data_IF_472902083924
#
_entry.id   IF_472902083924
#
_cell.length_a   1.000
_cell.length_b   1.000
_cell.length_c   1.000
_cell.angle_alpha   90.00
_cell.angle_beta   90.00
_cell.angle_gamma   90.00
#
_symmetry.space_group_name_H-M   'P 1'
#
loop_
_entity.id
_entity.type
_entity.pdbx_description
1 polymer ?
#
# COMPACT_ATOMS: atom_id res chain seq x y z
N UNK A 1 -9.18 -10.65 -12.63
CA UNK A 1 -8.92 -10.16 -10.86
C UNK A 1 -8.44 -11.50 -10.11
N UNK A 2 -7.07 -11.49 -9.66
CA UNK A 2 -6.40 -12.68 -8.84
C UNK A 2 -7.15 -12.44 -7.37
N UNK A 3 -7.54 -13.70 -6.39
CA UNK A 3 -7.63 -13.44 -5.02
C UNK A 3 -6.30 -12.66 -4.57
N UNK A 4 -5.09 -12.55 -5.09
CA UNK A 4 -4.24 -11.45 -4.38
C UNK A 4 -4.55 -10.12 -4.67
N UNK A 5 -4.70 -9.87 -6.02
CA UNK A 5 -5.10 -8.82 -6.14
C UNK A 5 -6.69 -7.72 -5.33
N UNK A 6 -7.40 -8.67 -5.47
CA UNK A 6 -8.67 -8.63 -4.47
C UNK A 6 -8.56 -8.42 -2.95
N UNK A 7 -7.77 -8.93 -2.79
CA UNK A 7 -6.99 -8.40 -1.33
C UNK A 7 -6.66 -7.33 -0.94
N UNK A 8 -5.68 -6.93 -1.75
CA UNK A 8 -5.13 -5.58 -2.06
C UNK A 8 -6.09 -4.75 -2.17
N UNK A 9 -6.76 -4.71 -3.18
CA UNK A 9 -7.99 -3.66 -3.26
C UNK A 9 -8.81 -3.30 -1.86
N UNK A 10 -9.35 -4.93 -1.05
CA UNK A 10 -9.65 -4.55 0.25
C UNK A 10 -8.85 -4.23 1.41
N UNK A 11 -7.97 -4.74 1.31
CA UNK A 11 -6.88 -3.66 2.40
C UNK A 11 -6.72 -2.41 1.92
N UNK A 12 -6.42 -2.10 1.08
CA UNK A 12 -6.61 -0.83 0.24
C UNK A 12 -7.72 0.38 1.41
N UNK A 13 -9.18 -0.44 1.05
CA UNK A 13 -10.17 0.26 1.27
C UNK A 13 -10.05 0.22 2.86
N UNK A 14 -9.91 -0.63 3.14
CA UNK A 14 -9.54 -0.64 5.02
C UNK A 14 -8.61 0.52 5.54
N UNK A 15 -7.44 0.32 4.84
CA UNK A 15 -6.50 1.54 5.14
C UNK A 15 -7.18 3.01 4.84
N UNK A 16 -7.40 3.36 3.86
CA UNK A 16 -8.35 4.44 3.56
C UNK A 16 -9.56 4.79 4.67
N UNK A 17 -10.03 3.78 4.79
CA UNK A 17 -11.23 4.05 6.12
C UNK A 17 -10.62 4.39 7.07
N UNK A 18 -9.34 3.47 7.49
CA UNK A 18 -8.83 3.73 8.86
C UNK A 18 -8.39 5.44 8.68
N UNK A 19 -7.47 6.07 7.67
CA UNK A 19 -6.76 7.43 7.72
C UNK A 19 -8.09 8.70 7.90
N UNK A 20 -9.50 8.02 6.62
CA UNK A 20 -10.19 9.40 7.10
C UNK A 20 -11.29 9.11 8.10
N UNK A 21 -11.11 8.27 9.35
CA UNK A 21 -11.85 7.88 10.19
C UNK A 21 -11.13 8.32 11.27
N UNK A 22 -9.96 8.89 11.00
CA UNK A 22 -9.12 8.65 12.22
C UNK A 22 -8.99 7.71 13.14
N UNK A 23 -9.07 6.26 12.89
CA UNK A 23 -9.07 5.28 13.88
C UNK A 23 -7.62 4.66 13.45
N UNK A 24 -7.14 3.25 14.32
CA UNK A 24 -5.99 2.31 13.26
C UNK A 24 -6.71 2.04 12.45
N UNK A 25 -6.02 0.95 11.71
CA UNK A 25 -5.94 0.07 11.05
C UNK A 25 -6.75 -0.88 11.25
N UNK A 26 -6.42 -1.17 12.81
CA UNK A 26 -7.15 -2.54 13.11
C UNK A 26 -8.18 -2.51 13.85
N UNK A 27 -8.79 -1.34 14.21
CA UNK A 27 -10.03 -0.68 14.64
C UNK A 27 -11.63 -0.77 12.99
N UNK A 28 -10.36 -0.16 11.96
CA UNK A 28 -11.36 -0.16 10.87
C UNK A 28 -11.53 -1.89 10.32
N UNK A 29 -10.64 -2.98 10.22
CA UNK A 29 -10.64 -4.12 10.30
C UNK A 29 -11.62 -4.62 10.84
N UNK A 30 -11.49 -4.37 12.50
CA UNK A 30 -12.45 -5.14 13.15
C UNK A 30 -14.30 -5.02 12.91
N UNK A 31 -14.08 -3.28 12.49
CA UNK A 31 -15.39 -2.81 12.22
C UNK A 31 -15.84 -3.34 10.69
N UNK A 32 -14.91 -3.20 10.08
CA UNK A 32 -15.37 -4.02 8.91
C UNK A 32 -15.92 -5.67 8.91
N UNK A 33 -15.73 -6.18 9.87
CA UNK A 33 -15.72 -7.78 10.11
C UNK A 33 -16.95 -7.97 10.51
N UNK A 34 -17.08 -6.81 11.68
CA UNK A 34 -18.46 -6.79 12.61
C UNK A 34 -19.50 -6.24 11.89
N UNK A 35 -19.61 -5.83 10.82
CA UNK A 35 -20.66 -5.14 9.67
C UNK A 35 -21.45 -5.57 8.67
N UNK A 36 -20.56 -6.29 8.65
CA UNK A 36 -20.69 -7.57 7.08
C UNK A 36 -20.37 -8.78 7.03
N UNK A 37 -21.05 -9.13 6.69
CA UNK A 37 -21.06 -11.09 6.15
C UNK A 37 -20.19 -11.28 5.54
N UNK A 38 -19.34 -10.03 4.65
CA UNK A 38 -17.80 -10.35 4.18
C UNK A 38 -16.58 -10.69 4.88
N UNK A 39 -16.01 -11.84 4.50
CA UNK A 39 -15.25 -12.36 5.36
C UNK A 39 -14.08 -11.60 4.63
N UNK A 40 -13.22 -11.19 5.55
CA UNK A 40 -11.99 -10.22 5.07
C UNK A 40 -10.87 -11.70 4.86
N UNK A 41 -10.16 -11.66 3.71
CA UNK A 41 -9.27 -12.68 2.92
C UNK A 41 -8.12 -12.79 3.93
N UNK A 42 -7.21 -13.42 4.44
CA UNK A 42 -6.36 -13.50 5.20
C UNK A 42 -4.86 -12.67 4.69
N UNK A 43 -4.56 -12.82 3.34
CA UNK A 43 -3.77 -11.94 2.88
C UNK A 43 -4.36 -9.91 3.02
N UNK A 44 -5.40 -10.20 3.18
CA UNK A 44 -5.68 -8.58 3.56
C UNK A 44 -5.27 -8.01 4.52
N UNK A 45 -5.42 -8.95 5.29
CA UNK A 45 -4.85 -8.90 6.89
C UNK A 45 -3.33 -8.58 6.82
N UNK A 46 -2.98 -9.95 6.35
CA UNK A 46 -1.43 -9.77 6.40
C UNK A 46 -0.78 -8.48 5.58
N UNK A 47 -1.46 -7.88 4.72
CA UNK A 47 -0.89 -6.64 4.35
C UNK A 47 -1.15 -5.56 5.10
N UNK A 48 -2.45 -5.45 6.11
CA UNK A 48 -2.75 -4.01 6.91
C UNK A 48 -1.75 -4.59 7.95
N UNK A 49 -1.47 -5.96 8.90
CA UNK A 49 -0.28 -5.79 9.78
C UNK A 49 0.77 -4.96 9.39
N UNK A 50 1.59 -6.14 8.52
CA UNK A 50 2.33 -5.65 7.08
C UNK A 50 2.73 -3.84 7.60
N UNK A 51 2.37 -3.41 6.72
CA UNK A 51 1.79 -1.88 6.73
C UNK A 51 2.21 -1.04 8.08
N UNK A 52 1.32 -1.69 9.42
CA UNK A 52 1.49 -1.11 10.14
C UNK A 52 2.65 -1.90 10.90
N UNK A 53 3.22 -2.49 11.03
CA UNK A 53 4.27 -3.15 11.85
C UNK A 53 5.83 -1.88 11.55
N UNK A 54 5.83 -1.84 10.01
CA UNK A 54 6.62 -1.42 9.45
C UNK A 54 6.44 -0.03 9.00
N UNK A 55 5.19 0.85 9.36
CA UNK A 55 4.66 1.83 8.94
C UNK A 55 6.03 3.36 9.19
N UNK A 56 6.20 3.30 10.23
CA UNK A 56 7.27 4.20 10.12
C UNK A 56 8.77 4.24 9.30
N UNK A 57 9.45 3.17 8.82
CA UNK A 57 9.91 2.67 7.81
C UNK A 57 9.81 2.90 6.62
N UNK A 58 8.90 2.60 6.08
CA UNK A 58 8.08 2.60 5.11
C UNK A 58 7.72 4.04 4.26
N UNK A 59 7.02 5.25 5.58
CA UNK A 59 7.08 6.54 5.39
C UNK A 59 8.62 6.90 5.14
N UNK A 60 9.19 6.42 5.98
CA UNK A 60 10.73 7.49 5.44
C UNK A 60 11.15 6.83 4.41
N UNK A 61 11.35 6.33 3.80
CA UNK A 61 11.74 5.84 2.59
C UNK A 61 11.04 6.39 1.61
N UNK A 62 9.23 6.49 1.71
CA UNK A 62 8.66 6.86 1.00
C UNK A 62 9.07 8.20 0.72
N UNK A 63 9.29 8.83 1.77
CA UNK A 63 9.33 10.78 1.66
C UNK A 63 10.80 10.85 1.45
N UNK A 64 11.65 10.46 1.83
CA UNK A 64 13.26 10.00 1.22
C UNK A 64 12.89 10.18 -0.20
N UNK A 65 12.43 9.38 -0.40
CA UNK A 65 12.67 9.01 -2.16
C UNK A 65 11.54 10.06 -3.48
N UNK A 66 10.04 10.20 -2.82
CA UNK A 66 9.59 11.02 -3.25
C UNK A 66 10.19 12.10 -4.25
N UNK A 67 9.91 12.35 -5.51
CA UNK A 67 10.05 13.48 -6.32
C UNK A 67 8.97 14.25 -6.67
N UNK A 68 8.61 15.51 -6.28
CA UNK A 68 7.30 16.16 -7.04
C UNK A 68 6.20 16.17 -5.61
N UNK A 69 6.12 15.48 -5.42
CA UNK A 69 4.99 14.91 -3.83
C UNK A 69 5.74 14.92 -2.35
N UNK A 70 5.71 15.55 -1.63
CA UNK A 70 6.01 15.05 0.01
C UNK A 70 4.57 13.96 0.46
N UNK A 71 5.08 13.53 1.47
CA UNK A 71 4.09 12.42 2.17
C UNK A 71 2.61 13.12 2.01
N UNK A 72 2.57 13.89 3.00
CA UNK A 72 1.39 14.60 3.33
C UNK A 72 0.52 15.05 2.10
N UNK A 73 1.22 15.70 1.06
CA UNK A 73 0.73 16.57 0.04
C UNK A 73 0.30 15.59 -0.98
N UNK A 74 0.47 14.25 -1.24
CA UNK A 74 0.31 13.48 -2.12
C UNK A 74 -1.38 12.94 -2.04
N UNK A 75 -1.82 12.69 -2.64
CA UNK A 75 -3.67 12.29 -2.68
C UNK A 75 -3.93 10.88 -1.52
N UNK A 76 -4.36 10.92 -0.68
CA UNK A 76 -4.20 9.76 -0.05
C UNK A 76 -4.82 8.32 -0.47
N UNK A 77 -5.24 8.29 -1.45
CA UNK A 77 -5.18 6.57 -2.48
C UNK A 77 -4.17 6.51 -2.68
N UNK A 78 -3.02 7.35 -2.92
CA UNK A 78 -1.48 7.16 -3.91
C UNK A 78 -0.74 6.95 -2.43
N UNK A 79 -0.86 7.41 -1.45
CA UNK A 79 -0.09 7.34 0.07
C UNK A 79 -0.60 6.16 0.34
N UNK A 80 -1.99 5.54 0.65
CA UNK A 80 -1.97 4.20 0.90
C UNK A 80 -1.77 3.18 -0.38
N UNK A 81 -2.07 2.95 -1.42
CA UNK A 81 -1.36 2.88 -2.25
C UNK A 81 0.29 2.06 -2.19
N UNK A 82 0.89 2.94 -1.88
CA UNK A 82 2.31 3.17 -1.83
C UNK A 82 2.89 2.80 -0.64
N UNK A 83 2.21 2.80 0.13
CA UNK A 83 2.75 2.03 1.65
C UNK A 83 2.64 0.88 1.26
N UNK A 84 1.00 0.08 0.52
CA UNK A 84 1.00 -1.59 0.34
C UNK A 84 2.33 -2.29 -0.59
N UNK A 85 2.33 -1.28 -1.40
CA UNK A 85 3.50 -1.40 -2.68
C UNK A 85 4.44 -1.92 -1.72
N UNK A 86 4.96 -0.53 -1.48
CA UNK A 86 6.52 -0.82 -0.57
C UNK A 86 6.74 -1.87 0.66
N UNK A 87 5.59 -2.54 1.33
CA UNK A 87 5.48 -2.93 2.16
C UNK A 87 5.85 -4.58 1.34
N UNK A 88 4.76 -5.25 0.12
CA UNK A 88 5.04 -5.99 -0.71
C UNK A 88 6.42 -6.00 -1.15
N UNK A 89 7.00 -5.12 -1.71
CA UNK A 89 8.30 -4.66 -1.97
C UNK A 89 9.46 -5.21 -1.59
N UNK A 90 9.74 -4.33 -0.15
CA UNK A 90 10.44 -4.51 0.85
C UNK A 90 10.79 -5.64 2.01
N UNK A 91 9.16 -6.11 2.06
CA UNK A 91 9.05 -6.79 3.28
C UNK A 91 8.45 -8.37 3.13
N UNK A 92 7.83 -8.27 1.91
CA UNK A 92 7.06 -9.88 1.27
C UNK A 92 7.46 -10.41 0.58
N UNK A 93 8.48 -11.41 0.74
CA UNK A 93 9.67 -12.27 -0.31
C UNK A 93 8.63 -13.45 -1.34
N UNK A 94 7.19 -13.40 -1.13
CA UNK A 94 6.55 -14.58 -1.81
C UNK A 94 6.09 -13.75 -2.83
N UNK A 95 6.29 -11.97 -2.90
CA UNK A 95 5.45 -11.21 -3.74
C UNK A 95 6.98 -10.89 -4.51
N UNK A 96 7.00 -11.47 -5.92
CA UNK A 96 8.31 -10.79 -7.23
C UNK A 96 7.65 -9.34 -6.99
N UNK A 97 9.24 -8.38 -6.67
CA UNK A 97 9.47 -7.59 -6.71
C UNK A 97 8.54 -6.50 -8.08
N UNK A 98 8.51 -7.34 -9.39
CA UNK A 98 7.83 -6.49 -10.51
C UNK A 98 6.22 -6.86 -10.47
N UNK A 99 5.88 -7.84 -9.51
CA UNK A 99 4.82 -7.82 -9.48
C UNK A 99 4.08 -6.86 -8.28
N UNK A 100 4.92 -6.35 -7.10
CA UNK A 100 4.65 -5.22 -6.18
C UNK A 100 4.33 -4.55 -6.86
N UNK A 101 5.46 -3.85 -7.74
CA UNK A 101 4.86 -2.35 -8.44
C UNK A 101 3.81 -2.70 -9.26
N UNK A 102 4.03 -3.76 -10.15
CA UNK A 102 2.86 -3.50 -11.13
C UNK A 102 1.08 -3.14 -10.63
N UNK A 103 1.07 -4.41 -9.68
CA UNK A 103 -0.01 -4.52 -8.92
C UNK A 103 -0.42 -2.86 -8.26
N UNK A 104 0.36 -2.44 -7.62
CA UNK A 104 0.43 -1.15 -7.26
C UNK A 104 0.28 0.16 -8.16
N UNK A 105 0.72 -0.38 -9.47
CA UNK A 105 0.05 0.72 -10.53
C UNK A 105 -1.06 0.43 -11.31
N UNK A 106 -1.80 -0.80 -10.96
CA UNK A 106 -2.85 -0.89 -11.84
C UNK A 106 -4.07 -0.64 -10.21
N UNK A 107 -3.91 -0.60 -9.43
CA UNK A 107 -4.66 0.30 -8.74
C UNK A 107 -4.82 1.57 -8.55
N UNK A 108 -3.55 2.49 -8.69
CA UNK A 108 -3.84 3.42 -9.18
C UNK A 108 -4.41 4.06 -10.68
N UNK A 109 -4.15 3.21 -11.39
CA UNK A 109 -4.74 3.46 -12.24
C UNK A 109 -6.52 3.44 -12.56
N UNK A 110 -6.88 2.41 -11.46
CA UNK A 110 -7.96 2.03 -10.96
C UNK A 110 -8.97 3.15 -10.30
N UNK A 111 -8.10 3.84 -9.35
CA UNK A 111 -8.42 4.58 -8.01
C UNK A 111 -8.28 5.62 -8.01
N UNK A 112 -7.11 6.32 -8.41
CA UNK A 112 -6.66 7.56 -8.19
C UNK A 112 -6.49 8.48 -9.29
N UNK A 113 -5.79 9.54 -9.37
CA UNK A 113 -5.38 9.89 -10.68
C UNK A 113 -4.68 9.95 -12.00
N UNK A 114 -5.06 10.78 -13.16
CA UNK A 114 -4.58 10.31 -14.43
C UNK A 114 -3.15 10.33 -14.12
N UNK A 115 -2.11 11.19 -13.13
CA UNK A 115 -0.73 11.38 -12.96
C UNK A 115 -0.06 10.24 -12.13
N UNK A 116 -1.77 9.60 -11.24
CA UNK A 116 -0.95 8.80 -10.41
C UNK A 116 0.09 7.24 -10.51
N UNK A 117 -0.50 6.68 -11.24
CA UNK A 117 0.54 5.61 -11.94
C UNK A 117 1.58 5.78 -12.33
N UNK A 118 2.04 7.26 -13.46
CA UNK A 118 3.36 7.09 -13.34
C UNK A 118 4.23 7.47 -12.12
N UNK A 119 3.86 8.56 -11.39
CA UNK A 119 4.36 8.84 -10.07
C UNK A 119 4.79 7.25 -9.22
N UNK A 120 3.72 6.71 -8.86
CA UNK A 120 3.55 5.38 -7.94
C UNK A 120 4.74 4.53 -9.00
N UNK A 121 4.72 4.16 -10.03
CA UNK A 121 5.60 3.49 -11.03
C UNK A 121 7.24 3.95 -10.77
N UNK A 122 6.98 5.48 -10.45
CA UNK A 122 8.24 6.04 -10.52
C UNK A 122 8.58 5.88 -9.41
N UNK A 123 7.85 6.08 -8.22
CA UNK A 123 8.81 6.01 -6.97
C UNK A 123 8.97 5.01 -6.26
N UNK A 124 8.54 3.75 -6.49
CA UNK A 124 8.13 2.12 -6.71
C UNK A 124 9.21 1.81 -7.21
N UNK A 125 9.79 2.11 -8.17
CA UNK A 125 10.30 1.38 -8.97
C UNK A 125 12.06 1.84 -8.48
N UNK A 126 12.11 3.32 -7.87
CA UNK A 126 13.71 3.83 -7.19
C UNK A 126 13.42 2.82 -5.97
N UNK A 127 12.34 2.74 -5.33
CA UNK A 127 12.58 1.45 -3.98
C UNK A 127 13.13 0.12 -4.55
N UNK A 128 13.52 0.12 -5.43
CA UNK A 128 12.90 -1.43 -6.25
C UNK A 128 14.76 -1.23 -6.48
N UNK A 129 14.74 -0.57 -7.03
CA UNK A 129 16.42 -0.36 -7.69
C UNK A 129 17.45 -0.24 -5.84
N UNK A 130 16.90 0.63 -5.64
CA UNK A 130 17.61 0.71 -4.00
C UNK A 130 17.33 -0.45 -2.88
N UNK A 131 16.41 -1.78 -3.45
CA UNK A 131 16.79 -2.22 -2.27
C UNK A 131 17.63 -3.16 -1.32
N UNK A 132 18.56 -3.51 -2.35
CA UNK A 132 19.87 -3.64 -1.59
C UNK A 132 20.22 -3.35 -0.64
N UNK A 133 20.34 -1.76 -0.92
CA UNK A 133 21.25 -0.51 0.05
C UNK A 133 19.83 -0.79 1.27
N UNK A 134 18.43 -0.79 0.95
CA UNK A 134 17.55 -0.16 1.73
C UNK A 134 17.55 -0.90 3.17
N UNK A 135 17.88 -2.87 2.72
CA UNK A 135 17.31 -3.52 3.69
C UNK A 135 18.88 -4.40 4.04
N UNK A 136 19.82 -3.52 3.46
CA UNK A 136 20.95 -3.93 4.37
C UNK A 136 21.43 -3.91 5.57
#
# INVERSE_FOLDING_TARGET
MSARSKARRRALDILFEAEQRSVSPLEALKARREKTDTVVAPYSVDIIEGVMTQGEQIDEFLGTYSQGWTLDRMPAVDRMILRIGAWELLYNADVPDGVAVSEAVELAKMLSTDESPTFVNGLLGRLQQLKPTLLA
#
